data_IF_228706025588
#
_entry.id   IF_228706025588
#
_cell.length_a   1.000
_cell.length_b   1.000
_cell.length_c   1.000
_cell.angle_alpha   90.00
_cell.angle_beta   90.00
_cell.angle_gamma   90.00
#
_symmetry.space_group_name_H-M   'P 1'
#
loop_
_entity.id
_entity.type
_entity.pdbx_description
1 polymer ?
#
# COMPACT_ATOMS: atom_id res chain seq x y z
N UNK A 1 8.04 -2.73 1.68
CA UNK A 1 8.34 -1.62 2.05
C UNK A 1 9.33 -0.53 2.59
N UNK A 2 10.36 -0.56 3.26
CA UNK A 2 11.73 -0.42 3.26
C UNK A 2 12.31 -0.43 1.76
N UNK A 3 12.74 -2.31 1.17
CA UNK A 3 13.33 -2.40 -0.02
C UNK A 3 12.59 -1.56 -1.18
N UNK A 4 11.60 -1.27 -1.13
CA UNK A 4 10.66 -0.60 -2.02
C UNK A 4 10.52 0.89 -1.92
N UNK A 5 11.83 1.73 -0.85
CA UNK A 5 11.92 3.35 -0.80
C UNK A 5 10.74 3.74 -0.19
N UNK A 6 9.59 3.18 0.73
CA UNK A 6 8.69 3.55 1.24
C UNK A 6 8.79 4.27 2.42
N UNK A 7 8.91 5.73 2.66
CA UNK A 7 9.11 6.09 4.01
C UNK A 7 8.43 5.39 5.06
N UNK A 8 9.44 5.20 6.03
CA UNK A 8 9.49 5.17 7.71
C UNK A 8 8.03 5.22 8.21
N UNK A 9 7.57 6.70 7.83
CA UNK A 9 6.60 7.11 8.37
C UNK A 9 5.37 6.51 8.04
N UNK A 10 5.37 6.39 6.97
CA UNK A 10 4.10 5.70 6.04
C UNK A 10 3.82 3.82 6.51
N UNK A 11 5.18 3.68 6.62
CA UNK A 11 4.73 2.16 6.90
C UNK A 11 4.47 1.98 8.59
N UNK A 12 5.10 3.08 9.24
CA UNK A 12 4.22 2.46 10.93
C UNK A 12 3.19 3.32 10.88
N UNK A 13 2.78 4.14 9.96
CA UNK A 13 1.23 4.48 10.06
C UNK A 13 0.14 3.30 9.56
N UNK A 14 0.59 2.61 8.33
CA UNK A 14 0.07 1.45 8.06
C UNK A 14 -0.10 0.16 8.85
N UNK A 15 1.00 0.24 9.58
CA UNK A 15 1.15 -1.01 10.51
C UNK A 15 0.24 -0.74 12.22
N UNK A 16 0.31 0.97 12.42
CA UNK A 16 -0.80 1.16 13.35
C UNK A 16 0.45 1.34 14.60
N UNK A 17 1.46 1.45 14.23
CA UNK A 17 2.98 1.92 15.62
C UNK A 17 2.45 3.58 15.62
N UNK A 18 3.16 3.57 16.92
CA UNK A 18 3.17 4.89 17.26
C UNK A 18 4.48 5.63 16.71
N UNK A 19 4.32 6.47 16.16
CA UNK A 19 5.77 7.47 15.68
C UNK A 19 6.20 8.09 17.24
N UNK A 20 7.24 8.17 17.35
CA UNK A 20 7.50 9.29 18.77
C UNK A 20 7.24 10.90 18.14
N UNK A 21 7.06 11.48 19.50
CA UNK A 21 6.49 12.96 19.18
C UNK A 21 7.38 13.93 18.49
N UNK A 22 8.52 13.73 18.33
CA UNK A 22 9.18 14.64 17.46
C UNK A 22 8.70 14.54 16.06
N UNK A 23 8.30 13.28 15.23
CA UNK A 23 8.56 12.64 14.09
C UNK A 23 6.98 12.68 12.98
N UNK A 24 5.85 12.39 14.35
CA UNK A 24 4.85 12.50 14.32
C UNK A 24 3.93 13.49 14.06
N UNK A 25 4.68 14.66 14.37
CA UNK A 25 4.14 15.88 14.69
C UNK A 25 4.09 16.39 13.41
N UNK A 26 5.74 16.24 12.66
CA UNK A 26 5.40 16.83 11.41
C UNK A 26 5.04 16.40 10.18
N UNK A 27 5.69 14.64 10.23
CA UNK A 27 5.71 13.83 9.37
C UNK A 27 3.63 13.09 8.50
N UNK A 28 3.73 14.03 7.93
CA UNK A 28 2.40 13.39 7.08
C UNK A 28 2.32 12.55 5.74
N UNK A 29 1.72 11.24 5.99
CA UNK A 29 1.07 10.55 4.56
C UNK A 29 0.96 11.39 3.76
N UNK A 30 1.59 11.95 2.98
CA UNK A 30 1.14 12.69 1.45
C UNK A 30 0.36 11.63 0.14
N UNK A 31 -0.88 12.44 -0.67
CA UNK A 31 -1.74 10.93 -1.10
C UNK A 31 -0.63 10.65 -2.33
N UNK A 32 0.39 11.04 -2.55
CA UNK A 32 1.45 10.85 -3.33
C UNK A 32 2.41 9.55 -3.10
N UNK A 33 3.05 9.71 -1.72
CA UNK A 33 3.65 8.94 -0.56
C UNK A 33 2.48 7.35 -0.78
N UNK A 34 1.38 8.13 -0.45
CA UNK A 34 0.12 6.40 -0.55
C UNK A 34 0.08 5.87 -1.86
N UNK A 35 0.01 6.29 -2.94
CA UNK A 35 0.00 5.91 -4.12
C UNK A 35 0.93 4.95 -4.79
N UNK A 36 2.56 5.74 -4.30
CA UNK A 36 3.66 4.76 -4.18
C UNK A 36 3.60 3.51 -3.80
N UNK A 37 3.33 3.95 -2.53
CA UNK A 37 2.61 2.54 -1.73
C UNK A 37 2.12 1.01 -2.19
N UNK A 38 0.78 1.72 -2.55
CA UNK A 38 -0.59 1.46 -3.19
C UNK A 38 0.32 0.10 -4.66
N UNK A 39 1.30 1.20 -5.15
CA UNK A 39 1.93 0.34 -6.68
C UNK A 39 2.78 -0.38 -6.35
N UNK A 40 3.38 0.13 -5.40
CA UNK A 40 4.71 -1.07 -4.49
C UNK A 40 3.93 -2.50 -4.06
N UNK A 41 2.59 -2.41 -3.74
CA UNK A 41 2.14 -3.81 -3.02
C UNK A 41 1.48 -4.17 -4.19
N UNK A 42 0.98 -3.21 -5.25
CA UNK A 42 0.22 -4.27 -6.34
C UNK A 42 1.20 -4.91 -7.41
N UNK A 43 2.58 -4.28 -7.47
CA UNK A 43 3.44 -4.91 -8.61
C UNK A 43 3.66 -6.54 -7.05
N UNK A 44 4.67 -6.17 -6.28
CA UNK A 44 4.53 -7.62 -5.28
C UNK A 44 3.32 -8.74 -5.51
N UNK A 45 2.38 -8.32 -5.27
CA UNK A 45 1.34 -8.86 -4.97
C UNK A 45 0.89 -9.80 -6.45
N UNK A 46 1.17 -9.60 -7.95
CA UNK A 46 1.57 -9.64 -9.28
C UNK A 46 2.41 -10.73 -8.95
N UNK A 47 3.74 -10.63 -8.69
CA UNK A 47 5.26 -11.04 -8.75
C UNK A 47 4.79 -12.37 -8.30
N UNK A 48 3.94 -12.46 -7.01
CA UNK A 48 3.51 -13.52 -6.00
C UNK A 48 2.35 -14.18 -6.75
N UNK A 49 1.73 -14.28 -7.81
CA UNK A 49 0.55 -14.68 -8.46
C UNK A 49 1.59 -15.26 -9.42
N UNK A 50 2.37 -14.58 -10.25
CA UNK A 50 3.53 -15.52 -11.12
C UNK A 50 4.08 -16.28 -10.37
N UNK A 51 4.97 -16.47 -9.65
CA UNK A 51 5.78 -17.24 -8.92
C UNK A 51 4.80 -18.38 -8.17
N UNK A 52 3.89 -17.86 -7.99
CA UNK A 52 2.41 -19.32 -7.61
C UNK A 52 2.46 -19.88 -9.29
N UNK A 53 1.38 -19.59 -9.95
CA UNK A 53 1.33 -19.94 -11.15
C UNK A 53 2.41 -21.34 -11.75
N UNK A 54 3.92 -20.45 -11.40
CA UNK A 54 5.15 -21.12 -11.82
C UNK A 54 4.85 -22.32 -10.72
N UNK A 55 5.25 -22.81 -9.69
CA UNK A 55 4.32 -23.67 -8.46
C UNK A 55 3.46 -24.51 -8.53
N UNK A 56 2.36 -24.52 -9.14
CA UNK A 56 1.27 -24.47 -9.57
C UNK A 56 0.53 -24.08 -10.31
N UNK A 57 0.51 -24.53 -11.64
CA UNK A 57 -0.24 -24.02 -12.68
C UNK A 57 -1.85 -23.76 -13.17
N UNK A 58 -2.68 -24.58 -11.97
CA UNK A 58 -4.10 -24.56 -11.93
C UNK A 58 -4.44 -23.85 -10.38
N UNK A 59 -3.65 -23.33 -9.86
CA UNK A 59 -4.61 -22.50 -8.87
C UNK A 59 -5.51 -21.56 -8.97
N UNK A 60 -6.63 -21.49 -8.09
CA UNK A 60 -7.45 -20.51 -8.46
C UNK A 60 -7.14 -19.30 -8.77
N UNK A 61 -5.93 -18.65 -8.20
CA UNK A 61 -5.60 -17.08 -7.95
C UNK A 61 -4.50 -16.89 -9.23
N UNK A 62 -4.75 -17.56 -10.07
CA UNK A 62 -3.96 -17.20 -11.71
C UNK A 62 -4.47 -15.68 -11.64
N UNK A 63 -3.66 -14.62 -12.46
CA UNK A 63 -3.71 -13.53 -12.06
C UNK A 63 -4.75 -13.21 -13.45
N UNK A 64 -5.99 -12.95 -13.09
CA UNK A 64 -6.46 -12.11 -13.77
C UNK A 64 -6.43 -10.88 -14.64
N UNK A 65 -6.32 -10.93 -15.82
CA UNK A 65 -5.61 -9.69 -16.70
C UNK A 65 -6.26 -8.50 -16.17
N UNK A 66 -5.34 -7.00 -15.69
CA UNK A 66 -5.89 -5.63 -16.18
C UNK A 66 -7.30 -5.37 -15.64
N UNK A 67 -7.62 -5.96 -14.96
CA UNK A 67 -9.54 -5.24 -14.33
C UNK A 67 -9.59 -4.47 -12.96
N UNK A 68 -8.06 -4.48 -12.20
CA UNK A 68 -8.54 -4.03 -10.80
C UNK A 68 -8.24 -2.53 -10.37
N UNK A 69 -7.92 -2.15 -11.48
CA UNK A 69 -7.35 -0.55 -11.24
C UNK A 69 -8.24 0.71 -11.33
N UNK A 70 -9.26 0.49 -10.20
CA UNK A 70 -10.75 1.20 -9.87
C UNK A 70 -10.96 1.38 -8.36
N UNK A 71 -10.32 1.77 -7.66
CA UNK A 71 -10.56 1.96 -6.60
C UNK A 71 -10.82 3.32 -6.46
N UNK A 72 -12.38 3.79 -6.39
CA UNK A 72 -12.76 4.86 -6.49
C UNK A 72 -12.36 6.00 -5.41
N UNK A 73 -11.46 7.22 -5.49
CA UNK A 73 -11.49 8.20 -4.72
C UNK A 73 -12.09 8.38 -3.86
N UNK A 74 -12.41 7.51 -2.58
CA UNK A 74 -13.92 7.85 -1.51
C UNK A 74 -13.38 9.09 -0.75
N UNK A 75 -14.19 10.00 -0.72
CA UNK A 75 -13.68 11.04 0.01
C UNK A 75 -13.25 11.28 0.99
N UNK A 76 -11.97 11.23 1.45
CA UNK A 76 -11.29 10.97 3.36
C UNK A 76 -11.62 12.40 3.77
N UNK A 77 -12.98 12.95 4.16
CA UNK A 77 -13.42 14.37 4.59
C UNK A 77 -12.56 14.10 6.33
N UNK A 78 -11.80 14.07 6.82
CA UNK A 78 -11.11 14.68 8.25
C UNK A 78 -12.34 15.55 8.92
N UNK A 79 -13.08 15.08 9.37
CA UNK A 79 -14.00 15.84 10.57
C UNK A 79 -13.16 16.15 11.58
N UNK A 80 -12.99 17.58 11.47
CA UNK A 80 -12.28 18.44 12.72
C UNK A 80 -12.91 18.32 13.92
N UNK A 81 -12.58 17.79 14.72
CA UNK A 81 -12.91 17.84 16.29
C UNK A 81 -13.19 19.24 17.11
N UNK A 82 -14.34 20.08 17.16
CA UNK A 82 -13.88 21.22 17.78
C UNK A 82 -13.95 21.01 19.65
#
# INVERSE_FOLDING_TARGET
>A
MAEDGIPEILAEQRLGHEVPWMRGLYAHATERMRDDLRQALQTHWEDSLRARAAIHPHSPHAPAGRAADAVPAAATGVRQIR
#
